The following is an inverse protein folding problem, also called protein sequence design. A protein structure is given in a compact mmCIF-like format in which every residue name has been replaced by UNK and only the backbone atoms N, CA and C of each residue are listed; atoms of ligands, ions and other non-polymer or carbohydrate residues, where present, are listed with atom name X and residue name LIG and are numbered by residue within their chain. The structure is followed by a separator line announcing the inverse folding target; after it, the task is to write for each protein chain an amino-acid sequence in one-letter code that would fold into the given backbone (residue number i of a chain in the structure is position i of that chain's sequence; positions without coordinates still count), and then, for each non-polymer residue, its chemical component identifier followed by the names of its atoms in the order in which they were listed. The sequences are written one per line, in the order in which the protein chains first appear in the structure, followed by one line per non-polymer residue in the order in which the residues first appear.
data_IF_690545939158
#
_entry.id   IF_690545939158
#
_cell.length_a   1.000
_cell.length_b   1.000
_cell.length_c   1.000
_cell.angle_alpha   90.00
_cell.angle_beta   90.00
_cell.angle_gamma   90.00
#
_symmetry.space_group_name_H-M   'P 1'
#
loop_
_entity.id
_entity.type
_entity.pdbx_description
1 polymer ?
#
# COMPACT_ATOMS: atom_id res chain seq x y z
N UNK A 1 -45.11 -4.03 -87.62
CA UNK A 1 -44.49 -3.40 -86.70
C UNK A 1 -45.24 -3.18 -85.66
N UNK A 2 -44.68 -4.12 -84.65
CA UNK A 2 -45.38 -4.43 -83.25
C UNK A 2 -44.72 -4.98 -82.22
N UNK A 3 -43.13 -4.63 -82.76
CA UNK A 3 -42.36 -5.34 -81.17
C UNK A 3 -41.62 -4.20 -80.40
N UNK A 4 -42.02 -2.93 -80.61
CA UNK A 4 -41.58 -2.08 -79.88
C UNK A 4 -41.70 -2.17 -78.40
N UNK A 5 -43.31 -1.59 -78.48
CA UNK A 5 -43.97 -0.85 -77.34
C UNK A 5 -44.30 -2.27 -76.22
N UNK A 6 -44.19 -3.36 -75.98
CA UNK A 6 -43.95 -4.58 -75.05
C UNK A 6 -43.15 -4.67 -74.52
N UNK A 7 -41.45 -4.33 -75.06
CA UNK A 7 -40.73 -4.31 -74.63
C UNK A 7 -40.38 -3.22 -74.15
N UNK A 8 -40.42 -1.97 -73.99
CA UNK A 8 -40.69 -0.55 -73.13
C UNK A 8 -41.45 -0.70 -72.02
N UNK A 9 -42.89 -1.40 -72.22
CA UNK A 9 -43.67 -1.42 -70.94
C UNK A 9 -43.00 -2.61 -69.85
N UNK A 10 -42.63 -3.57 -70.28
CA UNK A 10 -41.85 -4.38 -69.40
C UNK A 10 -40.64 -3.83 -68.83
N UNK A 11 -39.94 -3.18 -69.17
CA UNK A 11 -38.44 -2.22 -68.66
C UNK A 11 -38.83 -0.96 -67.94
N UNK A 12 -40.32 -0.79 -68.27
CA UNK A 12 -40.73 0.37 -67.32
C UNK A 12 -41.14 -0.54 -65.60
N UNK A 13 -41.90 -1.37 -66.05
CA UNK A 13 -42.55 -2.12 -64.84
C UNK A 13 -41.65 -2.69 -63.83
N UNK A 14 -40.10 -3.28 -64.70
CA UNK A 14 -39.42 -3.82 -64.06
C UNK A 14 -38.99 -2.65 -63.34
N UNK A 15 -38.52 -1.54 -63.24
CA UNK A 15 -37.52 -0.12 -62.78
C UNK A 15 -38.71 0.21 -62.10
N UNK A 16 -39.91 0.05 -61.92
CA UNK A 16 -41.00 0.42 -60.86
C UNK A 16 -41.11 -0.24 -59.65
N UNK A 17 -40.99 -2.02 -60.22
CA UNK A 17 -40.95 -3.11 -58.96
C UNK A 17 -39.53 -2.60 -58.34
N UNK A 18 -38.44 -2.25 -59.35
CA UNK A 18 -37.20 -2.02 -58.64
C UNK A 18 -37.01 -1.01 -57.92
N UNK A 19 -37.44 -0.07 -58.02
CA UNK A 19 -37.46 1.28 -57.06
C UNK A 19 -38.27 0.96 -55.84
N UNK A 20 -39.60 0.21 -55.79
CA UNK A 20 -40.52 -0.01 -54.59
C UNK A 20 -40.04 -1.13 -53.54
N UNK A 21 -38.94 -2.59 -54.36
CA UNK A 21 -38.49 -2.76 -53.16
C UNK A 21 -37.00 -2.13 -52.62
N UNK A 22 -36.73 -1.41 -53.02
CA UNK A 22 -36.21 -0.27 -52.72
C UNK A 22 -36.08 0.60 -51.13
N UNK A 23 -37.33 1.09 -51.38
CA UNK A 23 -38.48 2.12 -50.91
C UNK A 23 -39.04 1.19 -49.36
N UNK A 24 -38.76 0.15 -49.23
CA UNK A 24 -39.46 -1.02 -48.37
C UNK A 24 -38.42 -1.92 -47.40
N UNK A 25 -37.06 -1.55 -47.99
CA UNK A 25 -36.15 -1.60 -47.08
C UNK A 25 -36.26 -1.11 -45.54
N UNK A 26 -36.83 -1.58 -44.45
CA UNK A 26 -36.64 -0.62 -42.85
C UNK A 26 -35.78 -0.29 -42.74
N UNK A 27 -35.18 0.98 -43.13
CA UNK A 27 -34.13 1.47 -42.54
C UNK A 27 -34.09 1.00 -40.90
N UNK A 28 -33.58 0.09 -40.36
CA UNK A 28 -33.32 -0.35 -39.36
C UNK A 28 -32.45 0.73 -38.70
N UNK A 29 -32.81 1.60 -37.75
CA UNK A 29 -32.07 2.46 -37.24
C UNK A 29 -31.46 1.90 -35.76
N UNK A 30 -30.66 1.67 -36.03
CA UNK A 30 -29.91 0.95 -34.51
C UNK A 30 -29.99 2.01 -33.51
N UNK A 31 -30.97 1.79 -32.51
CA UNK A 31 -31.30 2.88 -31.11
C UNK A 31 -30.10 1.85 -29.98
N UNK A 32 -28.55 2.64 -29.98
CA UNK A 32 -28.33 2.49 -29.07
C UNK A 32 -29.21 2.94 -27.66
N UNK A 33 -28.81 2.31 -26.74
CA UNK A 33 -29.03 3.35 -25.04
C UNK A 33 -27.82 2.79 -24.76
N UNK A 34 -27.53 3.70 -23.82
CA UNK A 34 -26.39 3.75 -22.52
C UNK A 34 -27.04 4.04 -21.12
N UNK A 35 -26.46 3.47 -20.57
CA UNK A 35 -26.37 4.02 -19.33
C UNK A 35 -24.86 4.34 -18.93
N UNK A 36 -25.24 5.68 -17.97
CA UNK A 36 -24.05 6.15 -16.99
C UNK A 36 -24.17 5.72 -15.97
N UNK A 37 -22.96 4.92 -15.64
CA UNK A 37 -22.71 4.70 -13.99
C UNK A 37 -21.58 5.12 -13.82
N UNK A 38 -21.83 5.77 -12.60
CA UNK A 38 -20.98 6.62 -11.50
C UNK A 38 -20.47 5.75 -10.35
N UNK A 39 -19.34 5.50 -10.17
CA UNK A 39 -18.82 5.35 -8.76
C UNK A 39 -17.67 6.08 -8.11
N UNK A 40 -17.58 6.13 -6.72
CA UNK A 40 -16.55 6.94 -6.22
C UNK A 40 -15.95 6.08 -5.54
N UNK A 41 -14.87 5.49 -6.06
CA UNK A 41 -13.64 4.04 -4.90
C UNK A 41 -13.42 5.20 -4.21
N UNK A 42 -13.53 4.16 -2.86
CA UNK A 42 -13.30 5.14 -1.63
C UNK A 42 -11.76 4.65 -1.24
N UNK A 43 -10.93 4.75 -1.29
CA UNK A 43 -9.77 4.68 -1.27
C UNK A 43 -9.04 5.09 -0.11
N UNK A 44 -8.73 4.57 1.34
CA UNK A 44 -8.42 4.96 2.24
C UNK A 44 -6.72 4.36 2.60
N UNK A 45 -6.05 5.30 3.11
CA UNK A 45 -4.98 4.36 3.67
C UNK A 45 -5.19 4.61 5.39
N UNK A 46 -5.04 3.28 6.75
CA UNK A 46 -5.10 3.05 7.79
C UNK A 46 -4.25 2.43 8.47
N UNK A 47 -3.25 3.11 8.97
CA UNK A 47 -2.31 1.81 9.78
C UNK A 47 -2.40 1.33 11.28
N UNK A 48 -2.26 0.37 11.62
CA UNK A 48 -2.28 0.54 12.72
C UNK A 48 -1.13 -0.32 13.15
N UNK A 49 -0.93 -0.58 15.17
CA UNK A 49 0.23 -1.46 15.26
C UNK A 49 0.15 -2.12 16.88
N UNK A 50 0.06 -3.50 16.96
CA UNK A 50 -0.19 -3.73 18.02
C UNK A 50 0.76 -4.84 18.68
N UNK A 51 1.03 -4.89 20.05
CA UNK A 51 1.07 -4.13 20.90
C UNK A 51 1.79 -2.07 20.70
N UNK A 52 0.91 -1.28 21.59
CA UNK A 52 1.24 -0.07 21.07
C UNK A 52 2.34 0.44 22.42
N UNK A 53 2.84 -0.65 23.24
CA UNK A 53 3.49 -0.75 24.69
C UNK A 53 4.55 -1.60 24.11
N UNK A 54 5.80 -1.74 24.71
CA UNK A 54 6.68 -2.95 25.06
C UNK A 54 7.47 -2.67 25.86
N UNK A 55 8.06 -3.29 26.91
CA UNK A 55 8.98 -3.54 27.62
C UNK A 55 9.70 -4.42 27.83
N UNK A 56 11.01 -4.19 26.83
CA UNK A 56 12.58 -5.29 27.41
C UNK A 56 12.97 -5.50 28.62
N UNK A 57 12.26 -4.73 29.64
CA UNK A 57 13.21 -5.37 31.13
C UNK A 57 14.49 -5.20 31.06
N UNK A 58 14.82 -5.45 32.00
CA UNK A 58 16.32 -5.28 32.53
C UNK A 58 17.18 -5.56 31.50
N UNK A 59 18.27 -4.55 30.50
CA UNK A 59 18.83 -4.93 29.23
C UNK A 59 20.37 -4.68 29.94
N UNK A 60 21.11 -5.51 29.50
CA UNK A 60 22.31 -5.29 29.91
C UNK A 60 23.11 -4.71 28.68
N UNK A 61 24.21 -4.18 29.11
CA UNK A 61 25.20 -3.01 27.91
C UNK A 61 25.89 -4.19 27.02
N UNK A 62 26.24 -3.91 25.73
CA UNK A 62 26.89 -4.06 24.67
C UNK A 62 25.79 -5.96 24.59
N UNK A 63 24.61 -6.23 24.43
CA UNK A 63 23.87 -7.08 24.44
C UNK A 63 22.73 -6.95 24.02
N UNK A 64 21.95 -7.43 22.42
CA UNK A 64 21.06 -7.61 21.88
C UNK A 64 20.05 -8.18 22.84
N UNK A 65 19.35 -7.60 22.48
CA UNK A 65 17.36 -8.13 22.95
C UNK A 65 16.90 -8.13 22.36
N UNK A 66 15.81 -9.38 22.00
CA UNK A 66 14.88 -9.44 21.07
C UNK A 66 13.66 -9.92 21.93
N UNK A 67 12.64 -8.92 21.08
CA UNK A 67 11.26 -9.65 21.09
C UNK A 67 11.20 -10.90 20.61
N UNK A 68 10.11 -11.63 20.24
CA UNK A 68 10.20 -13.25 19.66
C UNK A 68 8.69 -13.58 19.17
N UNK A 69 8.80 -13.97 18.41
CA UNK A 69 7.65 -14.85 18.10
C UNK A 69 6.44 -14.08 17.26
N UNK A 70 7.09 -12.84 16.16
CA UNK A 70 6.19 -11.63 15.61
C UNK A 70 5.14 -10.92 16.83
N UNK A 71 6.21 -10.69 17.84
CA UNK A 71 5.25 -9.67 19.36
C UNK A 71 4.58 -8.20 18.48
N UNK A 72 4.94 -7.96 17.85
CA UNK A 72 4.26 -7.00 17.08
C UNK A 72 3.78 -7.28 15.41
N UNK A 73 2.48 -7.13 15.34
CA UNK A 73 1.37 -6.56 14.33
C UNK A 73 1.44 -5.48 13.68
N UNK A 74 1.61 -5.17 12.56
CA UNK A 74 1.26 -4.08 11.82
C UNK A 74 0.38 -4.55 10.79
N UNK A 75 -0.98 -3.72 10.71
CA UNK A 75 -2.02 -3.67 10.17
C UNK A 75 -2.49 -2.88 9.40
N UNK A 76 -3.00 -2.93 8.11
CA UNK A 76 -3.02 -2.00 7.44
C UNK A 76 -4.69 -2.16 7.26
N UNK A 77 -5.78 -1.30 8.23
CA UNK A 77 -6.91 -1.21 8.17
C UNK A 77 -7.53 0.01 7.15
N UNK A 78 -6.74 0.21 5.81
CA UNK A 78 -7.19 1.00 4.79
C UNK A 78 -7.69 -0.15 3.42
N UNK A 79 -8.11 0.20 2.91
CA UNK A 79 -9.04 -0.27 1.17
C UNK A 79 -7.89 -0.77 0.28
N UNK A 80 -6.54 0.10 0.16
CA UNK A 80 -5.41 0.19 -0.66
C UNK A 80 -4.31 -0.43 0.27
N UNK A 81 -3.65 -0.90 -0.79
CA UNK A 81 -2.12 -1.52 -0.83
C UNK A 81 -1.43 -0.58 -0.39
N UNK A 82 -0.18 -0.78 0.81
CA UNK A 82 0.64 0.66 1.22
C UNK A 82 1.98 0.00 1.50
N UNK A 83 2.54 0.47 1.37
CA UNK A 83 4.17 0.74 1.80
C UNK A 83 4.19 1.61 3.12
N UNK A 84 5.11 1.08 3.77
CA UNK A 84 5.49 1.33 5.32
C UNK A 84 6.66 1.26 5.74
N UNK A 85 7.10 2.69 6.09
CA UNK A 85 8.22 3.31 7.08
C UNK A 85 8.18 3.08 8.06
N UNK A 86 9.55 3.42 8.92
CA UNK A 86 9.58 3.06 10.45
C UNK A 86 10.95 4.29 10.44
N UNK A 87 10.59 4.98 11.83
CA UNK A 87 11.76 5.73 12.54
C UNK A 87 11.62 5.60 13.97
N UNK A 88 12.80 6.06 14.96
CA UNK A 88 12.64 6.69 16.08
C UNK A 88 13.28 8.04 16.16
N UNK A 89 12.82 7.90 18.02
CA UNK A 89 14.03 9.59 18.41
C UNK A 89 15.63 9.30 18.35
N UNK A 90 15.44 10.41 18.00
CA UNK A 90 17.12 10.64 17.96
C UNK A 90 17.45 10.30 20.03
N UNK A 91 16.92 10.61 20.72
CA UNK A 91 17.53 10.44 21.97
C UNK A 91 16.02 10.02 22.97
N UNK A 92 16.57 9.36 24.26
CA UNK A 92 15.12 8.51 24.68
C UNK A 92 14.35 10.00 25.69
N UNK A 93 13.55 9.30 26.51
CA UNK A 93 12.53 10.88 26.65
C UNK A 93 13.45 11.45 27.76
N UNK A 94 14.16 10.83 28.62
CA UNK A 94 15.43 11.68 29.53
C UNK A 94 16.30 12.17 28.63
N UNK A 95 16.74 12.26 27.54
CA UNK A 95 17.81 12.79 26.49
C UNK A 95 19.02 12.19 27.04
N UNK A 96 19.11 11.00 27.62
CA UNK A 96 20.44 10.27 28.50
C UNK A 96 20.63 9.46 27.43
N UNK A 97 20.10 8.51 26.39
CA UNK A 97 20.85 7.64 25.59
C UNK A 97 20.58 8.52 24.02
N UNK A 98 21.27 8.18 23.08
CA UNK A 98 21.58 8.71 21.79
C UNK A 98 21.34 7.83 21.11
N UNK A 99 20.43 7.46 19.96
CA UNK A 99 20.71 6.84 18.84
C UNK A 99 21.27 6.05 18.17
N UNK A 100 22.23 5.14 18.29
CA UNK A 100 22.83 5.33 16.89
C UNK A 100 22.21 4.23 15.71
N UNK A 101 22.29 4.37 14.48
CA UNK A 101 21.30 4.30 13.24
C UNK A 101 22.50 2.98 12.68
N UNK A 102 23.32 2.98 12.78
CA UNK A 102 24.08 1.74 12.24
C UNK A 102 24.18 -0.02 12.95
N UNK A 103 23.58 0.24 14.22
CA UNK A 103 24.06 -0.91 15.23
C UNK A 103 25.01 -1.38 15.97
N UNK A 104 25.97 -0.24 15.77
CA UNK A 104 26.98 -0.33 16.75
C UNK A 104 27.09 0.12 17.64
N UNK A 105 26.02 0.50 18.66
CA UNK A 105 25.82 1.90 20.12
C UNK A 105 27.36 1.72 20.82
N UNK A 106 27.75 2.78 20.72
CA UNK A 106 28.57 2.41 21.78
C UNK A 106 28.52 3.28 23.12
N UNK A 107 29.22 4.06 23.55
CA UNK A 107 28.85 4.41 25.30
C UNK A 107 27.66 5.67 25.59
N UNK A 108 26.53 4.99 26.15
CA UNK A 108 25.35 5.36 26.35
C UNK A 108 25.15 6.16 24.98
N UNK A 109 24.84 5.35 24.13
CA UNK A 109 24.03 4.87 22.90
C UNK A 109 22.76 3.32 23.03
N UNK A 110 22.17 3.76 22.22
CA UNK A 110 21.22 2.63 21.67
C UNK A 110 20.76 2.16 20.39
N UNK A 111 20.35 0.72 20.04
CA UNK A 111 20.00 0.84 18.69
C UNK A 111 18.95 -0.13 18.71
N UNK A 112 18.16 0.06 17.53
CA UNK A 112 16.86 -1.04 17.16
C UNK A 112 17.37 -1.24 15.87
N UNK A 113 16.15 -2.70 15.70
CA UNK A 113 16.18 -3.34 14.65
C UNK A 113 14.94 -4.18 13.99
N UNK A 114 14.17 -4.18 13.03
CA UNK A 114 13.60 -4.79 12.96
C UNK A 114 13.92 -6.47 12.45
N UNK A 115 12.77 -7.21 12.62
CA UNK A 115 13.11 -8.22 11.62
C UNK A 115 11.33 -8.98 11.93
N UNK A 116 11.53 -10.09 10.44
CA UNK A 116 10.58 -10.44 10.30
C UNK A 116 9.47 -9.71 9.18
N UNK A 117 9.42 -8.19 9.13
CA UNK A 117 9.07 -7.29 7.78
C UNK A 117 9.76 -7.74 6.51
N UNK A 118 9.52 -7.49 5.17
CA UNK A 118 10.01 -7.42 3.99
C UNK A 118 11.65 -6.80 3.82
N UNK A 119 11.95 -5.73 4.41
CA UNK A 119 12.98 -5.26 4.81
C UNK A 119 13.70 -5.44 5.98
N UNK A 120 14.12 -6.42 6.40
CA UNK A 120 15.19 -5.95 8.06
C UNK A 120 16.22 -5.15 8.39
N UNK A 121 16.21 -3.68 8.82
CA UNK A 121 16.75 -2.90 8.78
C UNK A 121 16.68 -1.91 10.26
N UNK A 122 18.08 -1.43 10.85
CA UNK A 122 17.82 -0.62 11.78
C UNK A 122 17.27 0.75 11.47
N UNK A 123 16.80 1.17 12.54
CA UNK A 123 15.59 2.25 12.50
C UNK A 123 16.19 3.29 12.76
N UNK A 124 16.51 4.50 12.46
CA UNK A 124 17.01 6.01 12.00
C UNK A 124 15.82 7.08 12.61
N UNK A 125 16.39 8.01 12.60
CA UNK A 125 15.53 9.65 13.35
C UNK A 125 14.57 9.63 11.98
N UNK A 126 15.09 9.05 10.57
CA UNK A 126 14.25 9.16 9.55
C UNK A 126 13.84 8.07 8.78
N UNK A 127 12.22 8.22 8.17
CA UNK A 127 11.75 7.28 7.59
C UNK A 127 12.76 6.75 6.35
N UNK A 128 13.77 5.98 6.30
CA UNK A 128 14.17 5.39 5.08
C UNK A 128 14.34 4.10 4.47
N UNK A 129 13.72 3.86 3.89
CA UNK A 129 13.22 3.03 2.75
C UNK A 129 12.12 2.26 3.38
N UNK A 130 11.55 1.78 2.70
CA UNK A 130 10.20 0.63 3.29
C UNK A 130 10.76 -0.38 3.73
N UNK A 131 10.22 -0.86 4.82
CA UNK A 131 10.32 -2.01 6.17
C UNK A 131 9.54 -3.24 5.36
N UNK A 132 8.18 -2.78 4.34
CA UNK A 132 7.36 -3.87 3.93
C UNK A 132 6.49 -3.03 2.85
N UNK A 133 6.63 -3.65 2.32
CA UNK A 133 5.76 -3.77 0.60
C UNK A 133 4.30 -4.08 0.22
N UNK A 134 3.88 -3.27 -0.20
CA UNK A 134 2.47 -3.63 -0.76
C UNK A 134 1.36 -4.46 0.17
N UNK A 135 1.48 -3.72 1.18
CA UNK A 135 0.77 -4.43 2.56
C UNK A 135 -0.68 -4.27 1.98
N UNK A 136 -1.43 -5.12 1.41
CA UNK A 136 -3.04 -5.36 1.06
C UNK A 136 -3.56 -4.55 2.13
N UNK A 137 -4.45 -4.19 1.27
CA UNK A 137 -6.24 -3.54 2.31
C UNK A 137 -6.91 -4.91 3.18
N UNK A 138 -6.63 -4.36 4.36
CA UNK A 138 -7.38 -5.19 5.21
C UNK A 138 -6.55 -6.48 6.11
N UNK A 139 -5.45 -6.63 5.37
CA UNK A 139 -3.89 -7.51 5.64
C UNK A 139 -3.22 -6.68 6.99
N UNK A 140 -2.56 -7.99 7.30
CA UNK A 140 -1.48 -7.75 8.23
C UNK A 140 -0.41 -8.36 8.47
N UNK A 141 0.64 -8.39 9.19
CA UNK A 141 2.17 -8.87 8.96
C UNK A 141 2.80 -8.54 10.55
N UNK A 142 3.07 -9.85 11.16
CA UNK A 142 4.12 -9.79 11.96
C UNK A 142 5.06 -9.34 11.77
N UNK A 143 5.96 -8.94 13.11
CA UNK A 143 7.30 -8.88 13.60
C UNK A 143 7.63 -8.72 14.44
N UNK A 144 8.94 -8.08 14.89
CA UNK A 144 9.99 -8.16 16.17
C UNK A 144 10.50 -6.96 16.12
N UNK A 145 11.02 -6.58 17.17
CA UNK A 145 12.12 -5.81 17.37
C UNK A 145 13.47 -5.91 17.90
N UNK A 146 14.23 -6.25 17.78
CA UNK A 146 15.68 -5.74 18.85
C UNK A 146 16.36 -4.82 19.13
N UNK A 147 16.47 -4.91 20.33
CA UNK A 147 17.30 -3.22 20.75
C UNK A 147 18.21 -4.10 21.44
N UNK A 148 19.47 -2.58 21.14
CA UNK A 148 20.82 -2.99 21.56
C UNK A 148 21.30 -1.66 22.27
N UNK A 149 22.06 -1.99 23.93
CA UNK A 149 22.20 -0.71 24.60
C UNK A 149 23.74 -1.07 24.50
N UNK A 150 23.86 0.28 24.23
CA UNK A 150 25.99 -0.04 24.09
C UNK A 150 26.67 -0.23 24.63
N UNK A 151 27.83 -0.35 24.45
CA UNK A 151 28.39 -1.43 25.40
C UNK A 151 29.38 -1.26 26.35
N UNK A 152 28.90 0.28 26.55
CA UNK A 152 29.39 1.06 28.05
C UNK A 152 28.34 2.31 28.77
N UNK A 153 28.15 2.57 29.55
CA UNK A 153 27.80 3.08 30.16
C UNK A 153 27.83 4.10 31.30
N UNK A 154 27.75 5.51 31.19
CA UNK A 154 28.72 6.83 31.94
C UNK A 154 28.50 6.61 33.42
N UNK A 155 26.94 5.78 33.61
CA UNK A 155 25.49 6.31 34.98
C UNK A 155 24.74 4.84 35.02
N UNK A 156 24.35 4.82 35.85
CA UNK A 156 22.89 4.02 36.29
C UNK A 156 21.94 5.00 35.87
N UNK A 157 21.19 4.28 34.54
CA UNK A 157 20.41 4.71 34.27
C UNK A 157 18.94 4.62 34.96
N UNK A 158 17.38 5.52 35.18
CA UNK A 158 16.67 4.88 35.58
C UNK A 158 16.35 4.38 33.95
N UNK A 159 14.53 3.80 34.17
CA UNK A 159 14.11 3.63 32.94
C UNK A 159 14.07 4.44 31.92
N UNK A 160 14.41 3.82 30.77
CA UNK A 160 14.31 4.81 29.26
C UNK A 160 13.75 4.71 28.40
N UNK A 161 12.79 5.53 27.99
CA UNK A 161 11.59 5.36 26.38
C UNK A 161 12.18 6.16 25.45
N UNK A 162 11.61 5.49 24.61
CA UNK A 162 11.49 6.03 23.11
C UNK A 162 10.27 5.68 22.55
N UNK A 163 9.91 6.53 21.18
CA UNK A 163 8.82 6.04 20.59
C UNK A 163 9.59 5.88 18.96
N UNK A 164 8.57 4.84 18.67
CA UNK A 164 8.86 4.18 17.13
C UNK A 164 7.48 4.44 16.46
N UNK A 165 7.46 5.11 15.38
CA UNK A 165 7.24 6.14 14.56
C UNK A 165 6.86 4.74 13.02
N UNK A 166 5.63 5.01 12.86
CA UNK A 166 5.32 3.91 11.26
C UNK A 166 4.91 5.12 10.47
N UNK A 167 5.16 5.19 8.82
CA UNK A 167 4.16 5.56 8.17
C UNK A 167 3.67 5.11 7.24
N UNK A 168 2.50 5.35 6.80
CA UNK A 168 1.82 4.39 5.92
C UNK A 168 1.89 4.80 4.15
N UNK A 169 2.28 4.66 3.10
CA UNK A 169 1.91 5.94 1.93
C UNK A 169 1.24 4.70 0.76
N UNK A 170 0.93 5.18 -0.04
CA UNK A 170 0.79 4.97 -1.48
C UNK A 170 1.67 3.74 -1.71
N UNK A 171 1.48 2.57 -2.28
CA UNK A 171 2.35 1.70 -3.04
C UNK A 171 2.61 1.96 -4.29
#
# INVERSE_FOLDING_TARGET
MGGNETSQNILVFIFIVATSIVLLIPLVWANETSISVTFDPDATIYIDITPKTYDFGSVQAGQWENSTGSTFTLYNNGTIPIDTQIKTNATTDSSQLTLDADGSPTTDAYSFRTSGLDSDQYITTGYAGDVDTALGGGASKGFDLSFNLGDSLTQNFSTQRTTIYLLGSLS
#
